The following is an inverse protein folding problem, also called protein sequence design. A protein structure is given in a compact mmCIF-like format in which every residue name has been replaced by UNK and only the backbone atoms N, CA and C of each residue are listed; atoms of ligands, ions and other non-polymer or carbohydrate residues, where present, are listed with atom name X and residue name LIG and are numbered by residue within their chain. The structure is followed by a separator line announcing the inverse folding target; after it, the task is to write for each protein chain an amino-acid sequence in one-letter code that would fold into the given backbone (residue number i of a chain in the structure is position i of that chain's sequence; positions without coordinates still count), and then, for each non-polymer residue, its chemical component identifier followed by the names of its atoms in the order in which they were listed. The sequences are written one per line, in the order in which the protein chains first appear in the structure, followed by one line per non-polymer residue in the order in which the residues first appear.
data_IF_218052124632
#
_entry.id   IF_218052124632
#
_cell.length_a   1.000
_cell.length_b   1.000
_cell.length_c   1.000
_cell.angle_alpha   90.00
_cell.angle_beta   90.00
_cell.angle_gamma   90.00
#
_symmetry.space_group_name_H-M   'P 1'
#
loop_
_entity.id
_entity.type
_entity.pdbx_description
1 polymer ?
#
# COMPACT_ATOMS: atom_id res chain seq x y z
N UNK A 1 29.61 2.60 -1.15
CA UNK A 1 28.37 1.41 -1.07
C UNK A 1 28.60 0.02 -2.15
N UNK A 2 27.60 -1.08 -1.56
CA UNK A 2 27.64 -1.93 -2.51
C UNK A 2 26.20 -2.08 -2.55
N UNK A 3 25.83 -1.95 -3.58
CA UNK A 3 24.07 -2.19 -4.02
C UNK A 3 23.36 -3.29 -4.43
N UNK A 4 23.03 -4.18 -4.13
CA UNK A 4 22.41 -5.23 -4.97
C UNK A 4 21.53 -5.28 -6.00
N UNK A 5 22.05 -5.56 -7.51
CA UNK A 5 21.49 -5.40 -8.85
C UNK A 5 19.91 -5.70 -8.44
N UNK A 6 19.03 -4.85 -8.59
CA UNK A 6 17.61 -5.98 -8.90
C UNK A 6 17.16 -5.11 -10.51
N UNK A 7 16.32 -6.12 -11.23
CA UNK A 7 15.57 -5.86 -12.02
C UNK A 7 14.19 -4.48 -11.82
N UNK A 8 14.05 -4.94 -11.03
CA UNK A 8 12.36 -4.24 -10.43
C UNK A 8 13.10 -2.39 -10.54
N UNK A 9 13.02 -1.45 -11.30
CA UNK A 9 13.84 0.06 -11.09
C UNK A 9 13.03 0.55 -9.58
N UNK A 10 11.94 -0.10 -9.37
CA UNK A 10 11.44 0.91 -7.57
C UNK A 10 12.37 0.12 -6.39
N UNK A 11 12.52 -0.97 -6.30
CA UNK A 11 13.16 -1.72 -5.72
C UNK A 11 14.87 -1.32 -5.34
N UNK A 12 15.11 -1.28 -7.20
CA UNK A 12 16.89 -0.77 -7.22
C UNK A 12 17.01 0.48 -6.68
N UNK A 13 16.18 1.70 -7.19
CA UNK A 13 16.03 2.35 -6.20
C UNK A 13 16.24 2.93 -4.87
N UNK A 14 15.21 2.01 -4.63
CA UNK A 14 15.21 2.18 -2.95
C UNK A 14 16.39 1.70 -2.59
N UNK A 15 17.27 0.56 -3.26
CA UNK A 15 18.72 0.12 -2.12
C UNK A 15 19.71 1.20 -2.50
N UNK A 16 19.89 1.89 -3.97
CA UNK A 16 20.43 2.55 -4.49
C UNK A 16 20.66 4.01 -3.30
N UNK A 17 19.39 4.24 -3.25
CA UNK A 17 19.44 5.56 -2.27
C UNK A 17 19.95 5.27 -0.69
N UNK A 18 20.08 3.78 -0.46
CA UNK A 18 20.50 3.58 1.18
C UNK A 18 21.93 4.58 1.66
N UNK A 19 22.22 4.84 2.70
CA UNK A 19 20.84 4.50 3.94
C UNK A 19 19.90 5.15 4.48
N UNK A 20 19.28 6.43 3.70
CA UNK A 20 17.89 6.87 3.98
C UNK A 20 17.02 5.58 3.41
N UNK A 21 15.84 5.47 3.84
CA UNK A 21 14.73 5.15 3.86
C UNK A 21 13.91 5.76 3.56
N UNK A 22 13.01 4.86 1.98
CA UNK A 22 12.32 5.89 1.41
C UNK A 22 10.92 4.93 1.56
N UNK A 23 10.24 6.07 2.35
CA UNK A 23 8.54 5.82 2.09
C UNK A 23 7.42 5.43 1.03
N UNK A 24 7.78 5.76 0.02
CA UNK A 24 7.16 5.69 -1.16
C UNK A 24 7.71 5.45 -2.61
N UNK A 25 8.01 5.07 -3.45
CA UNK A 25 8.77 4.80 -4.93
C UNK A 25 7.58 4.84 -5.95
N UNK A 26 7.53 5.86 -7.29
CA UNK A 26 7.08 5.63 -7.84
C UNK A 26 8.16 5.89 -9.15
N UNK A 27 7.70 4.74 -10.04
CA UNK A 27 8.38 4.60 -11.97
C UNK A 27 7.68 5.04 -12.84
N UNK A 28 8.40 6.00 -13.43
CA UNK A 28 7.35 6.74 -14.57
C UNK A 28 8.37 5.90 -15.67
N UNK A 29 8.66 4.75 -16.68
CA UNK A 29 8.84 3.81 -17.70
C UNK A 29 8.75 4.76 -18.81
N UNK A 30 7.80 5.70 -19.01
CA UNK A 30 7.87 6.40 -20.37
C UNK A 30 9.20 7.91 -20.72
N UNK A 31 9.28 7.92 -18.99
CA UNK A 31 10.19 9.15 -19.16
C UNK A 31 11.31 8.70 -18.57
N UNK A 32 11.56 7.19 -18.25
CA UNK A 32 12.80 6.68 -17.14
C UNK A 32 12.84 7.97 -16.07
N UNK A 33 11.95 8.07 -15.11
CA UNK A 33 11.95 9.18 -14.15
C UNK A 33 11.67 8.15 -12.83
N UNK A 34 12.35 8.56 -11.92
CA UNK A 34 11.33 7.66 -10.56
C UNK A 34 11.63 8.71 -9.45
N UNK A 35 10.17 9.28 -8.99
CA UNK A 35 10.16 10.09 -7.78
C UNK A 35 10.07 9.01 -6.46
N UNK A 36 10.77 9.67 -5.53
CA UNK A 36 10.65 8.83 -4.38
C UNK A 36 10.34 9.44 -3.01
N UNK A 37 9.44 9.75 -2.55
CA UNK A 37 9.18 10.13 -1.47
C UNK A 37 9.61 9.75 0.33
N UNK A 38 10.40 10.61 0.72
CA UNK A 38 11.18 10.57 2.12
C UNK A 38 10.22 11.31 3.08
N UNK A 39 11.06 10.39 4.37
CA UNK A 39 10.29 11.45 5.11
C UNK A 39 11.62 12.65 5.97
N UNK A 40 10.58 13.96 6.60
CA UNK A 40 11.48 15.30 6.01
C UNK A 40 13.18 14.91 6.46
N UNK A 41 13.22 14.12 7.68
CA UNK A 41 14.02 13.82 8.56
C UNK A 41 15.46 13.18 7.79
N UNK A 42 14.61 12.12 6.67
CA UNK A 42 15.70 11.66 5.95
C UNK A 42 15.93 12.03 4.38
N UNK A 43 15.17 13.20 4.09
CA UNK A 43 15.37 14.53 2.78
C UNK A 43 16.87 14.36 2.51
N UNK A 44 17.39 15.14 3.71
CA UNK A 44 18.89 15.50 3.65
C UNK A 44 19.76 14.03 3.49
N UNK A 45 19.41 12.74 4.17
CA UNK A 45 20.16 11.79 3.70
C UNK A 45 20.44 11.48 2.66
N UNK A 46 19.00 11.36 2.22
CA UNK A 46 18.58 11.01 1.04
C UNK A 46 19.51 11.61 -0.49
N UNK A 47 19.58 12.81 -0.57
CA UNK A 47 20.07 13.97 -1.12
C UNK A 47 21.62 13.35 -0.96
N UNK A 48 21.77 13.49 0.69
CA UNK A 48 23.88 13.54 0.27
C UNK A 48 24.53 15.05 0.33
N UNK A 49 25.53 14.96 0.82
CA UNK A 49 25.96 16.01 0.18
C UNK A 49 26.44 16.88 -1.12
N UNK A 50 25.53 18.06 -0.89
CA UNK A 50 25.89 18.46 -2.57
C UNK A 50 24.97 17.71 -3.85
N UNK A 51 24.31 17.05 -2.92
CA UNK A 51 23.24 15.90 -4.00
C UNK A 51 23.85 14.79 -4.41
N UNK A 52 24.91 14.72 -4.12
CA UNK A 52 25.70 13.65 -4.13
C UNK A 52 25.48 12.31 -4.25
N UNK A 53 24.53 11.59 -3.26
CA UNK A 53 23.75 10.60 -2.81
C UNK A 53 22.82 10.19 -3.87
N UNK A 54 21.83 11.25 -4.18
CA UNK A 54 20.87 10.97 -5.55
C UNK A 54 21.46 10.88 -6.94
N UNK A 55 22.37 11.24 -7.32
CA UNK A 55 23.15 11.67 -8.65
C UNK A 55 23.73 10.41 -8.66
N UNK A 56 24.44 9.42 -7.55
CA UNK A 56 25.12 8.25 -7.96
C UNK A 56 24.19 7.49 -7.85
N UNK A 57 22.80 7.33 -7.27
CA UNK A 57 21.81 6.69 -7.53
C UNK A 57 20.93 6.59 -8.99
N UNK A 58 21.12 7.74 -9.38
CA UNK A 58 20.60 8.14 -10.66
C UNK A 58 21.65 7.36 -11.94
N UNK A 59 22.60 7.69 -11.73
CA UNK A 59 23.79 7.10 -12.62
C UNK A 59 23.91 5.96 -12.62
N UNK A 60 23.50 4.82 -11.03
CA UNK A 60 23.87 3.54 -11.30
C UNK A 60 22.53 3.01 -11.40
N UNK A 61 20.91 3.09 -11.24
CA UNK A 61 20.23 2.98 -12.01
C UNK A 61 20.12 3.10 -13.26
N UNK A 62 20.50 4.08 -13.78
CA UNK A 62 20.16 5.17 -15.77
C UNK A 62 18.91 5.85 -15.83
N UNK A 63 17.70 5.98 -14.33
CA UNK A 63 17.11 6.84 -13.99
C UNK A 63 17.21 8.00 -13.42
N UNK A 64 16.44 9.10 -13.81
CA UNK A 64 16.60 10.04 -12.99
C UNK A 64 15.35 10.15 -11.68
N UNK A 65 16.32 10.18 -10.53
CA UNK A 65 15.71 10.21 -9.60
C UNK A 65 15.26 11.53 -8.98
N UNK A 66 13.73 12.09 -8.75
CA UNK A 66 13.27 12.89 -7.96
C UNK A 66 13.42 12.80 -6.69
N UNK A 67 13.68 13.50 -5.94
CA UNK A 67 13.48 13.69 -4.18
C UNK A 67 12.28 14.09 -3.54
N UNK A 68 11.72 13.89 -3.02
CA UNK A 68 10.12 14.84 -2.44
C UNK A 68 10.36 14.54 -0.52
N UNK A 69 9.94 15.43 -0.03
CA UNK A 69 9.57 15.25 1.36
C UNK A 69 8.31 14.47 1.33
N UNK A 70 7.76 13.97 2.13
CA UNK A 70 6.34 13.67 2.64
C UNK A 70 5.21 14.80 2.81
N UNK A 71 5.69 15.71 3.08
CA UNK A 71 5.02 17.07 3.26
C UNK A 71 4.69 17.73 2.10
N UNK A 72 6.20 18.00 1.02
CA UNK A 72 5.98 18.98 -0.30
C UNK A 72 5.51 17.72 -1.45
N UNK A 73 5.14 16.69 -1.48
CA UNK A 73 4.94 15.56 -2.08
C UNK A 73 3.20 15.88 -1.96
N UNK A 74 2.74 15.88 -0.40
CA UNK A 74 1.44 16.37 -0.19
C UNK A 74 0.83 17.58 -0.78
N UNK A 75 1.91 18.70 -0.94
CA UNK A 75 1.23 20.12 -1.19
C UNK A 75 1.33 20.16 -2.76
N UNK A 76 2.26 19.35 -3.26
CA UNK A 76 1.94 18.95 -4.57
C UNK A 76 0.75 18.13 -5.09
N UNK A 77 0.07 17.48 -3.55
CA UNK A 77 -1.11 17.19 -4.27
C UNK A 77 -2.24 17.14 -4.11
N UNK A 78 -2.67 18.79 -4.84
CA UNK A 78 -3.55 19.48 -4.77
C UNK A 78 -4.21 19.61 -6.22
N UNK A 79 -3.64 18.61 -7.20
CA UNK A 79 -3.91 18.48 -8.69
C UNK A 79 -4.20 16.86 -8.50
N UNK A 80 -4.54 15.88 -7.86
CA UNK A 80 -4.60 14.57 -8.32
C UNK A 80 -3.38 14.00 -8.01
N UNK A 81 -2.86 12.72 -7.28
CA UNK A 81 -1.57 11.86 -7.65
C UNK A 81 -1.92 11.16 -8.93
N UNK A 82 -1.83 11.56 -10.01
CA UNK A 82 -1.66 10.90 -11.16
C UNK A 82 -0.81 9.29 -11.26
N UNK A 83 -0.35 9.54 -9.89
CA UNK A 83 1.01 8.29 -10.47
C UNK A 83 1.33 7.85 -8.53
N UNK A 84 0.04 8.12 -7.60
CA UNK A 84 0.09 7.32 -6.52
C UNK A 84 0.09 5.62 -7.32
N UNK A 85 0.20 4.27 -7.20
CA UNK A 85 -0.28 3.57 -7.16
C UNK A 85 -1.44 3.80 -6.24
N UNK A 86 -2.38 3.70 -6.08
CA UNK A 86 -3.32 2.54 -5.12
C UNK A 86 -2.46 2.85 -4.09
N UNK A 87 -2.80 3.20 -3.09
CA UNK A 87 -2.28 2.13 -1.67
C UNK A 87 -2.27 0.73 -2.21
N UNK A 88 -0.63 -0.17 -2.34
CA UNK A 88 -0.36 -1.25 -2.05
C UNK A 88 -1.81 -2.03 -1.48
N UNK A 89 -2.47 -3.11 -2.37
CA UNK A 89 -3.51 -3.72 -2.23
C UNK A 89 -3.29 -4.73 -0.50
N UNK A 90 -2.49 -3.75 1.21
CA UNK A 90 -2.48 -3.58 1.88
C UNK A 90 -4.12 -3.68 2.03
N UNK A 91 -4.88 -4.75 1.17
CA UNK A 91 -6.42 -5.49 2.45
C UNK A 91 -6.79 -4.50 3.47
N UNK A 92 -6.70 -3.31 3.19
CA UNK A 92 -7.96 -2.50 3.93
C UNK A 92 -9.00 -1.48 2.65
N UNK A 93 -9.51 -3.17 1.90
CA UNK A 93 -11.11 -2.99 1.52
C UNK A 93 -11.35 -3.21 3.24
N UNK A 94 -12.31 -2.12 3.83
CA UNK A 94 -12.60 -1.33 5.08
C UNK A 94 -13.10 -2.83 5.51
N UNK A 95 -12.13 -3.61 6.73
CA UNK A 95 -12.87 -3.94 7.68
C UNK A 95 -14.09 -3.61 8.33
N UNK A 96 -15.00 -3.75 7.48
CA UNK A 96 -16.54 -3.26 7.76
C UNK A 96 -17.54 -4.49 8.47
N UNK A 97 -17.30 -3.92 9.93
CA UNK A 97 -17.72 -4.92 10.96
C UNK A 97 -19.44 -5.37 10.48
N UNK A 98 -19.61 -6.89 10.97
CA UNK A 98 -20.79 -7.33 10.10
C UNK A 98 -21.89 -6.63 10.87
N UNK A 99 -21.75 -6.11 11.99
CA UNK A 99 -22.72 -4.99 12.88
C UNK A 99 -23.23 -3.85 12.17
N UNK A 100 -22.30 -3.16 11.30
CA UNK A 100 -22.71 -2.04 10.61
C UNK A 100 -23.35 -2.07 9.24
N UNK A 101 -23.86 -3.80 8.55
CA UNK A 101 -23.57 -3.85 8.00
C UNK A 101 -25.65 -4.32 7.61
N UNK A 102 -26.23 -3.10 7.07
CA UNK A 102 -27.53 -2.93 7.13
C UNK A 102 -27.67 -3.57 5.87
N UNK A 103 -28.69 -5.11 6.68
CA UNK A 103 -29.46 -6.19 5.79
C UNK A 103 -28.96 -7.35 6.87
N UNK A 104 -28.45 -7.33 7.38
CA UNK A 104 -28.00 -8.69 8.24
C UNK A 104 -29.03 -8.77 9.69
N UNK A 105 -29.66 -9.66 9.57
CA UNK A 105 -30.49 -9.49 11.95
C UNK A 105 -29.13 -9.73 12.58
N UNK A 106 -29.37 -9.13 13.77
CA UNK A 106 -28.48 -9.50 14.67
C UNK A 106 -28.19 -10.83 14.87
N UNK A 107 -29.47 -11.61 15.48
CA UNK A 107 -28.67 -13.26 15.79
C UNK A 107 -28.01 -13.91 14.40
N UNK A 108 -28.02 -13.63 13.15
CA UNK A 108 -27.06 -14.13 12.17
C UNK A 108 -25.57 -13.35 12.22
N UNK A 109 -25.59 -11.82 13.39
CA UNK A 109 -24.26 -11.69 13.32
C UNK A 109 -23.69 -12.32 14.42
N UNK A 110 -24.78 -12.53 15.38
CA UNK A 110 -24.18 -13.43 16.73
C UNK A 110 -23.49 -14.62 16.72
N UNK A 111 -23.93 -15.05 15.29
CA UNK A 111 -23.64 -16.89 14.98
C UNK A 111 -22.27 -16.66 14.36
N UNK A 112 -22.44 -15.30 13.46
CA UNK A 112 -21.08 -15.20 12.80
C UNK A 112 -19.69 -14.54 13.69
N UNK A 113 -19.78 -13.68 14.82
CA UNK A 113 -19.29 -14.04 15.62
C UNK A 113 -18.83 -14.72 16.39
N UNK A 114 -19.42 -15.64 16.85
CA UNK A 114 -18.96 -16.90 17.52
C UNK A 114 -18.62 -17.53 16.77
N UNK A 115 -18.67 -18.06 15.06
CA UNK A 115 -17.71 -18.62 14.61
C UNK A 115 -16.20 -18.11 14.18
N UNK A 116 -16.32 -16.83 14.77
CA UNK A 116 -15.19 -16.03 14.55
C UNK A 116 -14.97 -15.43 13.51
N UNK A 117 -16.00 -14.97 12.62
CA UNK A 117 -16.02 -14.25 11.78
C UNK A 117 -16.62 -12.58 11.96
N UNK A 118 -15.75 -11.85 12.10
CA UNK A 118 -16.09 -10.30 12.43
C UNK A 118 -16.33 -9.02 11.32
N UNK A 119 -15.58 -9.37 10.47
CA UNK A 119 -15.30 -8.47 9.35
C UNK A 119 -16.23 -8.87 7.99
N UNK A 120 -16.40 -7.82 6.90
CA UNK A 120 -17.01 -8.22 5.81
C UNK A 120 -15.88 -9.06 5.02
N UNK A 121 -14.83 -8.93 4.84
CA UNK A 121 -13.98 -10.21 4.81
C UNK A 121 -13.98 -11.06 4.57
N UNK A 122 -13.86 -11.43 5.98
CA UNK A 122 -13.99 -13.15 6.37
C UNK A 122 -15.28 -13.71 5.67
N UNK A 123 -16.24 -13.39 5.47
CA UNK A 123 -17.18 -14.03 5.16
C UNK A 123 -17.26 -13.94 3.41
N UNK A 124 -16.62 -12.94 2.54
CA UNK A 124 -16.71 -12.67 1.17
C UNK A 124 -16.12 -14.17 0.78
N UNK A 125 -15.64 -14.67 1.33
CA UNK A 125 -15.35 -15.76 0.49
C UNK A 125 -15.70 -16.73 1.24
N UNK A 126 -16.47 -17.10 1.74
CA UNK A 126 -17.57 -17.74 2.50
C UNK A 126 -18.12 -18.94 1.53
N UNK A 127 -18.58 -20.06 1.30
CA UNK A 127 -19.50 -20.45 0.32
C UNK A 127 -20.99 -20.85 1.25
N UNK A 128 -21.87 -20.47 0.67
CA UNK A 128 -22.85 -20.79 0.79
C UNK A 128 -23.20 -22.54 1.65
N UNK A 129 -22.47 -23.23 1.52
CA UNK A 129 -22.39 -24.54 1.90
C UNK A 129 -21.67 -24.25 3.48
N UNK A 130 -21.09 -24.04 3.44
CA UNK A 130 -20.36 -23.24 4.78
C UNK A 130 -20.98 -22.61 5.82
N UNK A 131 -21.87 -21.81 5.01
CA UNK A 131 -22.60 -20.69 5.83
C UNK A 131 -24.13 -21.40 6.48
N UNK A 132 -24.48 -22.64 5.97
CA UNK A 132 -25.22 -23.23 6.01
C UNK A 132 -25.05 -24.60 6.94
N UNK A 133 -23.79 -24.62 7.34
CA UNK A 133 -23.09 -25.45 8.56
C UNK A 133 -23.28 -24.55 9.74
N UNK A 134 -23.42 -23.77 10.00
CA UNK A 134 -23.23 -23.34 11.07
C UNK A 134 -24.45 -22.86 11.50
N UNK A 135 -24.84 -23.42 12.96
CA UNK A 135 -26.10 -23.40 13.91
C UNK A 135 -26.74 -21.99 13.84
N UNK A 136 -28.25 -22.03 13.31
CA UNK A 136 -28.89 -20.88 13.14
C UNK A 136 -28.78 -19.63 11.79
N UNK A 137 -27.84 -20.13 11.05
CA UNK A 137 -28.41 -19.55 9.70
C UNK A 137 -29.54 -19.72 9.15
N UNK A 138 -30.22 -18.89 8.65
CA UNK A 138 -31.22 -19.36 7.42
C UNK A 138 -31.14 -19.68 6.61
N UNK A 139 -31.52 -20.52 5.15
CA UNK A 139 -31.05 -20.37 4.00
C UNK A 139 -31.21 -19.30 3.15
N UNK A 140 -32.04 -18.65 2.97
CA UNK A 140 -32.54 -17.10 2.81
C UNK A 140 -31.47 -16.13 3.46
N UNK A 141 -30.26 -16.27 4.33
CA UNK A 141 -29.41 -15.79 4.43
C UNK A 141 -28.05 -15.85 3.89
N UNK A 142 -28.13 -16.77 3.61
CA UNK A 142 -26.70 -17.67 2.90
C UNK A 142 -26.99 -17.06 1.08
N UNK A 143 -28.04 -16.29 0.84
CA UNK A 143 -27.88 -15.68 -0.72
C UNK A 143 -27.63 -14.34 -0.72
#
# INVERSE_FOLDING_TARGET
DIVPWSPDPERFAKLALAPAKVARVFSDPSTKTIQAVVDEDQLSLAIGRNGQNVRLASELTGWKIDLYSSREWLERGTDSPLFAPLPEESDEMADVRLSDIQGLPPATVAVLEEAGYRTLNDIIDLEREDLLKLPGIAPTEAD
#
